data_IF_170888937112
#
_entry.id   IF_170888937112
#
_cell.length_a   1.000
_cell.length_b   1.000
_cell.length_c   1.000
_cell.angle_alpha   90.00
_cell.angle_beta   90.00
_cell.angle_gamma   90.00
#
_symmetry.space_group_name_H-M   'P 1'
#
loop_
_entity.id
_entity.type
_entity.pdbx_description
1 polymer ?
#
# COMPACT_ATOMS: atom_id res chain seq x y z
N UNK A 1 -5.00 2.16 32.49
CA UNK A 1 -6.06 2.51 31.81
C UNK A 1 -5.69 2.70 30.27
N UNK A 2 -5.91 2.39 29.45
CA UNK A 2 -5.25 2.84 28.22
C UNK A 2 -6.41 3.56 27.58
N UNK A 3 -6.17 5.07 26.88
CA UNK A 3 -6.73 5.95 26.58
C UNK A 3 -6.96 5.32 24.69
N UNK A 4 -8.43 5.19 24.30
CA UNK A 4 -8.90 4.85 23.04
C UNK A 4 -9.22 6.24 22.47
N UNK A 5 -8.09 6.47 21.59
CA UNK A 5 -8.73 7.86 20.68
C UNK A 5 -9.71 7.40 19.43
N UNK A 6 -10.61 8.26 19.60
CA UNK A 6 -12.01 8.08 18.48
C UNK A 6 -11.08 8.77 17.55
N UNK A 7 -11.53 7.71 16.27
CA UNK A 7 -11.39 7.62 14.59
C UNK A 7 -12.59 8.50 14.57
N UNK A 8 -12.62 9.71 14.25
CA UNK A 8 -13.97 10.98 13.89
C UNK A 8 -13.58 10.45 12.72
N UNK A 9 -14.77 10.09 12.31
CA UNK A 9 -15.44 9.83 10.72
C UNK A 9 -16.10 11.08 10.51
N UNK A 10 -15.84 11.44 9.91
CA UNK A 10 -16.63 12.79 9.46
C UNK A 10 -17.13 11.82 8.25
N UNK A 11 -18.97 12.10 8.52
CA UNK A 11 -19.93 11.76 7.44
C UNK A 11 -19.91 12.70 6.67
N UNK A 12 -19.50 12.90 5.40
CA UNK A 12 -19.68 13.32 4.35
C UNK A 12 -19.58 12.57 3.17
N UNK A 13 -20.26 12.45 1.89
CA UNK A 13 -19.67 11.24 1.03
C UNK A 13 -18.56 10.31 1.50
N UNK A 14 -18.57 9.08 1.59
CA UNK A 14 -17.59 8.00 2.33
C UNK A 14 -16.32 8.25 1.11
N UNK A 15 -15.59 9.01 1.64
CA UNK A 15 -14.46 9.26 0.37
C UNK A 15 -13.34 8.58 0.83
N UNK A 16 -12.39 7.03 0.20
CA UNK A 16 -11.57 6.69 0.81
C UNK A 16 -10.47 7.29 0.23
N UNK A 17 -9.02 7.45 0.78
CA UNK A 17 -7.76 7.59 0.49
C UNK A 17 -6.79 6.15 0.70
N UNK A 18 -5.95 5.56 -0.20
CA UNK A 18 -5.26 4.64 0.26
C UNK A 18 -3.96 5.35 -0.56
N UNK A 19 -2.85 4.66 0.47
CA UNK A 19 -1.59 4.81 -0.21
C UNK A 19 -0.94 3.35 0.06
N UNK A 20 -0.97 2.22 -0.39
CA UNK A 20 0.21 1.87 -0.17
C UNK A 20 1.68 1.29 -0.64
N UNK A 21 2.16 1.28 -0.05
CA UNK A 21 3.96 1.08 -0.24
C UNK A 21 4.35 -0.64 -0.21
N UNK A 22 4.85 0.01 -1.45
CA UNK A 22 5.86 -1.63 -1.80
C UNK A 22 7.26 -1.45 -1.78
N UNK A 23 7.73 -2.87 -1.71
CA UNK A 23 9.11 -2.93 -0.92
C UNK A 23 9.85 -2.22 -0.16
N UNK A 24 8.96 -1.37 0.66
CA UNK A 24 9.40 -0.10 1.81
C UNK A 24 10.99 -0.20 1.98
N UNK A 25 11.33 -1.21 2.57
CA UNK A 25 13.04 -1.48 2.70
C UNK A 25 14.17 -0.93 1.79
N UNK A 26 13.05 -1.09 0.49
CA UNK A 26 13.90 -1.13 -1.17
C UNK A 26 14.75 -1.94 -1.37
N UNK A 27 14.64 -3.40 -0.78
CA UNK A 27 15.12 -4.53 -0.86
C UNK A 27 15.77 -5.11 -2.22
N UNK A 28 17.27 -5.36 -2.93
CA UNK A 28 17.19 -5.80 -3.78
C UNK A 28 16.69 -7.52 -3.99
N UNK A 29 16.13 -7.98 -4.86
CA UNK A 29 15.96 -9.43 -4.48
C UNK A 29 15.85 -9.60 -5.66
N UNK A 30 15.88 -10.88 -6.23
CA UNK A 30 15.63 -11.48 -7.50
C UNK A 30 13.94 -12.85 -7.28
N UNK A 31 13.78 -12.54 -8.27
CA UNK A 31 12.18 -13.15 -8.46
C UNK A 31 12.24 -14.76 -9.10
N UNK A 32 11.77 -15.51 -9.34
CA UNK A 32 12.25 -16.61 -9.85
C UNK A 32 10.86 -16.82 -11.19
N UNK A 33 11.56 -16.48 -12.59
CA UNK A 33 9.98 -17.44 -13.43
C UNK A 33 10.25 -18.65 -13.88
N UNK A 34 8.77 -18.99 -14.73
CA UNK A 34 8.53 -19.91 -15.66
C UNK A 34 10.05 -20.07 -16.29
N UNK A 35 10.04 -21.21 -15.77
CA UNK A 35 12.22 -21.71 -16.98
C UNK A 35 13.03 -21.80 -16.02
N UNK A 36 12.95 -21.18 -14.81
CA UNK A 36 14.43 -20.85 -13.93
C UNK A 36 14.96 -19.96 -13.96
N UNK A 37 14.69 -18.96 -14.59
CA UNK A 37 15.53 -17.53 -14.54
C UNK A 37 15.35 -16.68 -13.59
N UNK A 38 16.28 -16.30 -12.98
CA UNK A 38 15.91 -15.19 -11.78
C UNK A 38 16.12 -13.55 -12.50
N UNK A 39 14.67 -13.05 -12.44
CA UNK A 39 14.34 -11.41 -13.04
C UNK A 39 14.68 -10.88 -11.62
N UNK A 40 15.13 -9.35 -12.01
CA UNK A 40 14.96 -8.67 -10.87
C UNK A 40 13.47 -8.38 -10.18
N UNK A 41 13.31 -8.01 -8.94
CA UNK A 41 12.29 -7.85 -8.33
C UNK A 41 12.20 -6.45 -8.03
N UNK A 42 10.69 -6.54 -7.63
CA UNK A 42 10.14 -4.64 -8.02
C UNK A 42 10.89 -3.87 -6.92
N UNK A 43 10.95 -2.66 -7.39
CA UNK A 43 11.63 -1.34 -6.73
C UNK A 43 10.89 -0.60 -5.66
N UNK A 44 11.54 -0.36 -4.48
CA UNK A 44 10.21 0.53 -3.71
C UNK A 44 9.18 1.36 -4.82
N UNK A 45 8.07 1.75 -4.11
CA UNK A 45 6.94 1.85 -5.60
C UNK A 45 5.78 2.25 -4.23
N UNK A 46 5.24 3.46 -4.59
CA UNK A 46 4.03 4.25 -3.39
C UNK A 46 3.04 4.16 -4.99
N UNK A 47 1.57 3.78 -3.97
CA UNK A 47 0.76 3.78 -5.21
C UNK A 47 -0.61 4.72 -4.21
N UNK A 48 -1.06 5.35 -5.08
CA UNK A 48 -2.16 6.27 -4.03
C UNK A 48 -3.25 6.20 -5.18
N UNK A 49 -4.10 6.34 -3.92
CA UNK A 49 -5.67 5.61 -4.84
C UNK A 49 -6.85 6.89 -4.19
N UNK A 50 -7.83 7.35 -4.83
CA UNK A 50 -8.81 8.05 -4.08
C UNK A 50 -9.98 7.42 -4.48
N UNK A 51 -11.20 6.94 -3.77
CA UNK A 51 -12.60 6.33 -4.42
C UNK A 51 -13.22 7.47 -3.76
N UNK A 52 -14.11 8.05 -3.97
CA UNK A 52 -15.63 8.76 -3.96
C UNK A 52 -16.96 7.85 -3.94
N UNK A 53 -17.84 7.40 -2.95
CA UNK A 53 -18.62 7.54 -3.40
C UNK A 53 -19.99 8.14 -3.24
N UNK A 54 -20.17 8.75 -4.72
CA UNK A 54 -21.18 9.29 -4.93
C UNK A 54 -22.88 9.24 -4.86
#
# INVERSE_FOLDING_TARGET
MLKVFPKRSFSCKKTKFRAPLCNVANKSYGLSTIGGYLTPGDLRSAWLSMTTDF
#
